data_IF_407652339376
#
_entry.id   IF_407652339376
#
_cell.length_a   1.000
_cell.length_b   1.000
_cell.length_c   1.000
_cell.angle_alpha   90.00
_cell.angle_beta   90.00
_cell.angle_gamma   90.00
#
_symmetry.space_group_name_H-M   'P 1'
#
loop_
_entity.id
_entity.type
_entity.pdbx_description
1 polymer ?
#
# COMPACT_ATOMS: atom_id res chain seq x y z
N UNK A 1 -3.06 -10.42 14.40
CA UNK A 1 -4.36 -10.02 14.89
C UNK A 1 -4.27 -8.17 15.32
N UNK A 2 -3.50 -8.43 15.96
CA UNK A 2 -4.25 -7.01 16.73
C UNK A 2 -3.92 -5.62 16.31
N UNK A 3 -2.92 -5.66 14.82
CA UNK A 3 -2.74 -4.43 13.66
C UNK A 3 -4.18 -4.62 13.12
N UNK A 4 -4.94 -5.38 12.67
CA UNK A 4 -5.54 -5.70 12.10
C UNK A 4 -7.51 -5.14 13.06
N UNK A 5 -7.22 -5.06 14.24
CA UNK A 5 -7.85 -4.46 15.12
C UNK A 5 -7.70 -3.30 15.18
N UNK A 6 -6.31 -3.23 15.68
CA UNK A 6 -6.09 -1.28 15.05
C UNK A 6 -7.06 -0.73 14.09
N UNK A 7 -6.35 -1.85 13.26
CA UNK A 7 -6.77 -1.04 11.66
C UNK A 7 -8.60 -0.99 11.97
N UNK A 8 -9.28 -1.79 12.06
CA UNK A 8 -10.58 -1.73 12.12
C UNK A 8 -11.27 -0.61 13.08
N UNK A 9 -11.01 -0.31 14.49
CA UNK A 9 -10.69 0.84 14.91
C UNK A 9 -10.17 1.62 14.35
N UNK A 10 -9.35 2.07 13.28
CA UNK A 10 -8.98 3.72 12.75
C UNK A 10 -9.82 4.02 11.89
N UNK A 11 -10.55 2.78 10.65
CA UNK A 11 -11.41 2.90 9.97
C UNK A 11 -12.38 3.52 10.31
N UNK A 12 -12.49 2.98 11.37
CA UNK A 12 -14.26 3.47 12.28
C UNK A 12 -14.38 4.98 12.66
N UNK A 13 -12.50 5.55 13.10
CA UNK A 13 -12.45 6.86 13.52
C UNK A 13 -13.00 7.88 12.40
N UNK A 14 -12.22 7.14 11.35
CA UNK A 14 -12.04 8.17 10.02
C UNK A 14 -13.24 8.38 9.67
N UNK A 15 -14.47 7.27 9.61
CA UNK A 15 -15.86 7.33 9.03
C UNK A 15 -16.77 7.83 10.16
N UNK A 16 -16.56 8.08 11.72
CA UNK A 16 -17.19 8.68 12.77
C UNK A 16 -16.37 9.85 12.29
N UNK A 17 -15.46 10.82 11.91
CA UNK A 17 -15.22 12.47 11.35
C UNK A 17 -15.99 12.52 10.35
N UNK A 18 -16.07 11.44 8.94
CA UNK A 18 -16.41 12.12 7.93
C UNK A 18 -18.23 11.89 8.03
N UNK A 19 -18.60 11.25 9.37
CA UNK A 19 -20.07 11.36 9.01
C UNK A 19 -20.54 12.71 10.04
N UNK A 20 -19.66 13.17 10.96
CA UNK A 20 -19.87 14.22 11.82
C UNK A 20 -20.48 13.68 13.17
N UNK A 21 -19.99 12.25 13.54
CA UNK A 21 -20.40 11.48 14.53
C UNK A 21 -19.15 11.92 16.18
N UNK A 22 -19.01 13.27 16.39
CA UNK A 22 -18.21 13.17 17.08
C UNK A 22 -17.49 13.02 18.23
N UNK A 23 -18.43 12.91 19.12
CA UNK A 23 -18.02 11.75 20.16
C UNK A 23 -17.85 10.17 20.25
N UNK A 24 -18.40 9.95 19.37
CA UNK A 24 -17.95 8.52 18.63
C UNK A 24 -16.36 8.70 18.11
N UNK A 25 -16.06 9.52 17.59
CA UNK A 25 -14.50 9.86 16.66
C UNK A 25 -13.76 10.26 18.34
N UNK A 26 -13.57 10.80 19.26
CA UNK A 26 -13.35 11.01 20.16
C UNK A 26 -12.68 9.50 21.15
N UNK A 27 -14.15 8.76 21.25
CA UNK A 27 -13.89 7.93 21.79
C UNK A 27 -12.89 6.61 21.44
N UNK A 28 -12.92 6.81 20.37
CA UNK A 28 -12.25 6.03 19.06
C UNK A 28 -10.57 6.38 19.15
N UNK A 29 -10.16 7.71 19.23
CA UNK A 29 -8.88 8.20 19.15
C UNK A 29 -8.47 7.91 20.53
N UNK A 30 -9.14 7.79 21.87
CA UNK A 30 -8.83 8.11 23.13
C UNK A 30 -8.04 6.18 23.08
N UNK A 31 -9.03 5.04 22.12
CA UNK A 31 -9.25 3.88 22.15
C UNK A 31 -7.78 3.66 21.03
N UNK A 32 -7.54 4.07 20.43
CA UNK A 32 -6.40 3.99 19.35
C UNK A 32 -5.03 4.65 19.94
N UNK A 33 -5.38 5.61 21.11
CA UNK A 33 -3.97 5.84 21.83
C UNK A 33 -3.46 4.59 23.01
N UNK A 34 -4.35 4.33 23.21
CA UNK A 34 -4.61 3.00 24.61
C UNK A 34 -3.98 2.21 23.47
N UNK A 35 -4.14 1.60 22.22
CA UNK A 35 -3.95 0.26 21.98
C UNK A 35 -2.65 0.13 21.43
N UNK A 36 -2.16 1.57 21.14
CA UNK A 36 -0.66 1.84 20.01
C UNK A 36 0.29 1.71 21.25
N UNK A 37 0.25 2.73 22.45
CA UNK A 37 0.85 2.18 23.82
C UNK A 37 1.06 0.92 23.98
N UNK A 38 -0.37 -0.33 24.35
CA UNK A 38 0.03 -1.08 24.07
C UNK A 38 0.76 -2.21 23.49
N UNK A 39 0.60 -1.81 21.82
CA UNK A 39 1.28 -2.64 21.06
C UNK A 39 2.85 -1.89 21.04
N UNK A 40 3.15 -0.95 21.41
CA UNK A 40 4.82 -0.51 21.68
C UNK A 40 5.49 -1.24 22.98
N UNK A 41 4.90 -1.27 23.77
CA UNK A 41 4.73 -1.78 25.17
C UNK A 41 5.30 -3.28 25.07
N UNK A 42 4.67 -4.20 24.23
CA UNK A 42 4.51 -5.87 23.83
C UNK A 42 5.13 -5.90 22.74
N UNK A 43 4.52 -5.30 21.84
CA UNK A 43 5.57 -5.97 20.62
C UNK A 43 6.92 -5.10 20.03
N UNK A 44 6.89 -4.02 20.10
CA UNK A 44 8.34 -2.80 19.61
C UNK A 44 9.01 -3.64 20.32
N UNK A 45 10.30 -4.13 19.38
CA UNK A 45 11.28 -4.73 19.86
C UNK A 45 12.65 -3.26 19.75
N UNK A 46 13.50 -2.56 20.45
CA UNK A 46 14.13 -1.88 20.26
C UNK A 46 15.50 -2.21 19.72
N UNK A 47 15.39 -3.76 19.64
CA UNK A 47 17.23 -4.21 19.46
C UNK A 47 17.04 -4.17 17.84
N UNK A 48 15.78 -4.36 17.47
CA UNK A 48 15.36 -4.86 16.16
C UNK A 48 15.07 -3.50 15.23
N UNK A 49 14.39 -2.93 16.02
CA UNK A 49 14.11 -0.91 15.39
C UNK A 49 12.68 -1.76 14.85
N UNK A 50 11.84 -2.41 15.58
CA UNK A 50 10.78 -2.96 14.34
C UNK A 50 9.55 -3.97 15.52
N UNK A 51 8.63 -3.92 14.78
CA UNK A 51 7.42 -4.95 15.51
C UNK A 51 7.36 -6.33 15.26
N UNK A 52 7.89 -6.98 16.23
CA UNK A 52 7.69 -8.61 16.22
C UNK A 52 6.12 -9.29 16.19
N UNK A 53 6.18 -9.97 15.53
CA UNK A 53 4.62 -10.20 15.00
C UNK A 53 4.55 -11.37 15.64
N UNK A 54 5.33 -12.53 16.24
CA UNK A 54 5.21 -13.30 16.62
C UNK A 54 6.58 -13.86 17.71
N UNK A 55 6.58 -14.81 18.69
CA UNK A 55 7.83 -15.71 19.02
C UNK A 55 7.57 -17.07 18.21
N UNK A 56 8.79 -17.56 17.53
CA UNK A 56 9.05 -18.69 16.85
C UNK A 56 9.77 -19.81 17.99
N UNK A 57 9.70 -20.64 18.01
CA UNK A 57 10.93 -21.58 18.88
C UNK A 57 11.90 -22.18 17.67
N UNK A 58 12.57 -22.47 17.77
CA UNK A 58 13.52 -23.50 16.60
C UNK A 58 13.91 -24.18 17.08
N UNK A 59 14.71 -25.26 15.93
CA UNK A 59 14.63 -26.61 16.09
C UNK A 59 15.83 -26.80 17.85
N UNK A 60 16.48 -25.95 17.72
CA UNK A 60 17.00 -26.21 18.99
C UNK A 60 16.04 -25.95 20.24
N UNK A 61 15.27 -25.41 20.25
CA UNK A 61 13.70 -25.11 21.24
C UNK A 61 13.91 -23.75 21.67
N UNK A 62 15.32 -22.99 21.24
CA UNK A 62 15.48 -21.71 21.10
C UNK A 62 14.45 -20.62 20.62
N UNK A 63 13.27 -19.15 21.65
CA UNK A 63 12.74 -18.32 20.96
C UNK A 63 13.31 -17.86 20.88
N UNK A 64 12.56 -17.34 19.71
CA UNK A 64 13.19 -16.21 18.52
C UNK A 64 12.11 -14.96 18.28
N UNK A 65 12.31 -13.71 18.03
CA UNK A 65 11.18 -13.00 17.38
C UNK A 65 10.84 -13.21 16.20
N UNK A 66 10.27 -13.47 15.64
CA UNK A 66 9.37 -13.56 13.96
C UNK A 66 8.86 -11.94 13.59
N UNK A 67 9.56 -12.02 12.15
CA UNK A 67 9.13 -10.46 11.52
C UNK A 67 8.39 -10.85 10.14
N UNK A 68 7.39 -10.23 10.08
CA UNK A 68 5.93 -11.08 8.74
C UNK A 68 6.21 -9.56 8.10
N UNK A 69 5.88 -9.44 6.78
CA UNK A 69 5.18 -8.56 5.97
C UNK A 69 3.95 -7.75 6.26
N UNK A 70 3.25 -8.63 6.96
CA UNK A 70 2.16 -7.80 7.27
C UNK A 70 2.16 -7.14 8.36
N UNK A 71 2.60 -7.32 9.39
CA UNK A 71 3.00 -6.57 10.51
C UNK A 71 3.47 -5.21 10.40
N UNK A 72 5.29 -5.30 9.88
CA UNK A 72 5.47 -4.45 9.37
C UNK A 72 4.93 -3.39 7.97
N UNK A 73 4.14 -3.84 7.21
CA UNK A 73 3.56 -3.16 6.42
C UNK A 73 2.43 -2.37 7.41
N UNK A 74 1.29 -3.22 8.29
CA UNK A 74 0.23 -2.48 8.79
C UNK A 74 0.92 -1.49 10.05
N UNK A 75 2.27 -1.87 10.48
CA UNK A 75 3.00 -0.71 11.71
C UNK A 75 2.98 0.68 10.80
N UNK A 76 3.45 0.58 9.76
CA UNK A 76 3.57 1.63 8.63
C UNK A 76 2.40 2.44 8.52
N UNK A 77 1.38 1.62 7.78
CA UNK A 77 0.38 2.13 7.53
C UNK A 77 -0.41 3.17 8.56
N UNK A 78 -0.27 2.59 9.61
CA UNK A 78 -1.53 3.00 10.81
C UNK A 78 0.05 4.35 11.56
N UNK A 79 0.97 4.08 11.11
CA UNK A 79 1.86 5.60 11.64
C UNK A 79 2.41 5.02 13.26
N UNK A 80 2.50 3.62 13.57
CA UNK A 80 2.67 3.23 14.87
C UNK A 80 4.20 2.72 14.67
N UNK A 81 5.41 2.97 13.67
CA UNK A 81 6.61 3.28 13.66
C UNK A 81 6.92 4.22 14.08
N UNK A 82 8.24 4.43 14.90
CA UNK A 82 8.53 5.85 15.06
C UNK A 82 9.03 6.22 13.86
N UNK A 83 9.09 7.60 13.69
CA UNK A 83 9.69 8.44 12.56
C UNK A 83 10.88 8.10 11.94
N UNK A 84 12.62 7.57 13.34
CA UNK A 84 13.46 7.56 12.86
C UNK A 84 14.08 6.42 12.35
N UNK A 85 12.84 5.29 12.60
CA UNK A 85 12.56 3.51 12.35
C UNK A 85 12.15 3.80 11.03
N UNK A 86 11.15 4.57 10.14
CA UNK A 86 10.35 4.33 9.05
C UNK A 86 11.67 3.70 7.93
N UNK A 87 12.66 4.75 7.59
CA UNK A 87 13.54 4.50 6.80
C UNK A 87 13.98 2.85 6.58
N UNK A 88 14.25 1.91 7.73
CA UNK A 88 14.86 0.66 8.50
C UNK A 88 13.79 -0.28 8.19
N UNK A 89 12.14 -0.13 8.48
CA UNK A 89 11.10 -0.64 8.48
C UNK A 89 10.88 -1.14 7.29
N UNK A 90 11.00 0.09 6.32
CA UNK A 90 10.93 0.17 4.59
C UNK A 90 11.88 -0.98 3.70
N UNK A 91 12.96 -0.79 4.63
CA UNK A 91 14.15 -1.82 3.79
C UNK A 91 13.43 -2.99 4.60
N UNK A 92 13.38 -3.51 5.30
CA UNK A 92 12.89 -5.01 5.62
C UNK A 92 12.09 -5.25 4.94
N UNK A 93 11.04 -4.85 4.73
CA UNK A 93 10.15 -5.12 3.58
C UNK A 93 10.58 -4.77 2.01
N UNK A 94 11.50 -4.58 1.40
CA UNK A 94 12.06 -4.16 0.15
C UNK A 94 13.30 -4.92 -0.10
N UNK A 95 14.03 -5.75 0.99
CA UNK A 95 15.19 -6.27 0.79
C UNK A 95 14.68 -7.87 0.81
N UNK A 96 14.06 -8.56 1.26
CA UNK A 96 13.47 -9.76 1.32
C UNK A 96 14.16 -10.57 2.43
N UNK A 97 14.50 -9.52 3.63
CA UNK A 97 15.11 -10.12 5.16
C UNK A 97 13.77 -10.78 5.76
N UNK A 98 12.51 -10.45 5.77
CA UNK A 98 11.07 -10.87 6.22
C UNK A 98 10.95 -11.81 5.10
N UNK A 99 10.65 -13.09 5.67
CA UNK A 99 9.71 -14.25 4.92
C UNK A 99 8.08 -13.63 4.28
N UNK A 100 8.56 -14.15 2.85
CA UNK A 100 7.31 -13.70 1.85
C UNK A 100 5.89 -14.05 2.17
N UNK A 101 5.14 -13.23 2.17
CA UNK A 101 4.21 -13.24 1.84
C UNK A 101 2.96 -13.96 0.85
N UNK A 102 2.06 -15.16 0.78
CA UNK A 102 1.61 -15.37 -0.46
C UNK A 102 1.14 -14.10 -1.10
N UNK A 103 0.92 -14.40 -2.22
CA UNK A 103 -0.03 -13.59 -3.24
C UNK A 103 -1.00 -12.76 -2.66
N UNK A 104 -1.61 -13.54 -1.96
CA UNK A 104 -3.08 -13.58 -2.12
C UNK A 104 -3.34 -12.28 -0.74
N UNK A 105 -1.99 -11.97 0.29
CA UNK A 105 -1.81 -11.08 1.27
C UNK A 105 -0.77 -10.09 0.87
N UNK A 106 -0.13 -10.05 -0.38
CA UNK A 106 0.68 -8.77 -0.39
C UNK A 106 0.02 -7.62 -1.18
N UNK A 107 -1.22 -7.51 -0.88
CA UNK A 107 -2.10 -6.01 -1.13
C UNK A 107 -1.94 -5.40 0.42
N UNK A 108 -1.64 -5.65 1.46
CA UNK A 108 -1.19 -4.23 2.81
C UNK A 108 0.49 -3.78 2.32
N UNK A 109 1.07 -4.92 2.15
CA UNK A 109 2.73 -4.24 1.56
C UNK A 109 2.97 -3.80 0.33
N UNK A 110 1.80 -4.07 -1.17
CA UNK A 110 2.06 -3.12 -1.90
C UNK A 110 1.36 -1.43 -1.53
N UNK A 111 0.12 -1.19 -0.80
CA UNK A 111 -0.45 -0.33 -0.96
C UNK A 111 0.75 0.30 0.21
N UNK A 112 0.94 0.34 1.24
CA UNK A 112 2.25 0.76 2.27
C UNK A 112 3.03 1.13 1.41
N UNK A 113 3.79 0.01 0.69
CA UNK A 113 4.97 0.68 -0.33
C UNK A 113 4.80 1.85 -1.13
N UNK A 114 3.62 1.54 -1.97
CA UNK A 114 2.56 2.75 -2.89
C UNK A 114 2.64 4.09 -1.94
N UNK A 115 1.98 4.32 -0.39
CA UNK A 115 2.73 5.66 0.18
C UNK A 115 3.73 6.14 0.61
N UNK A 116 4.65 4.74 0.95
CA UNK A 116 5.88 5.58 0.80
C UNK A 116 7.08 5.37 -0.27
N UNK A 117 6.34 5.40 -1.92
CA UNK A 117 7.12 5.99 -2.68
C UNK A 117 8.34 4.76 -2.82
N UNK A 118 7.72 3.49 -2.89
CA UNK A 118 8.31 2.37 -3.10
C UNK A 118 8.39 1.65 -4.06
N UNK A 119 7.59 2.16 -5.75
CA UNK A 119 7.21 2.02 -6.53
C UNK A 119 8.31 1.07 -7.49
N UNK A 120 9.18 1.42 -7.74
CA UNK A 120 10.80 0.98 -7.66
C UNK A 120 10.70 -0.62 -7.28
N UNK A 121 10.74 -0.72 -5.80
CA UNK A 121 10.92 -2.09 -5.38
C UNK A 121 9.37 -2.82 -5.31
N UNK A 122 8.39 -2.22 -5.70
CA UNK A 122 7.40 -3.32 -6.11
C UNK A 122 7.51 -3.37 -7.55
N UNK A 123 7.45 -2.68 -8.44
CA UNK A 123 7.61 -3.07 -9.93
C UNK A 123 8.81 -4.65 -10.03
N UNK A 124 9.57 -4.24 -9.19
CA UNK A 124 11.01 -5.52 -9.35
C UNK A 124 10.12 -6.62 -8.49
N UNK A 125 9.76 -6.61 -7.58
CA UNK A 125 9.01 -7.92 -7.02
C UNK A 125 7.80 -8.34 -8.15
N UNK A 126 7.01 -7.65 -8.62
CA UNK A 126 6.46 -8.02 -9.69
C UNK A 126 7.10 -8.21 -11.08
N UNK A 127 8.12 -8.01 -11.92
CA UNK A 127 8.57 -8.78 -12.79
C UNK A 127 9.38 -9.88 -12.15
N UNK A 128 9.62 -10.02 -10.82
CA UNK A 128 10.75 -11.42 -10.56
C UNK A 128 9.73 -12.78 -9.92
N UNK A 129 8.33 -12.21 -9.35
CA UNK A 129 7.32 -12.92 -8.91
C UNK A 129 5.81 -13.29 -9.94
N UNK A 130 5.61 -12.17 -9.92
CA UNK A 130 4.01 -12.27 -10.66
C UNK A 130 4.46 -12.66 -11.96
N UNK A 131 5.36 -12.04 -12.97
CA UNK A 131 5.32 -12.64 -14.18
C UNK A 131 6.20 -14.15 -14.52
N UNK A 132 6.41 -14.74 -13.20
CA UNK A 132 6.48 -15.93 -13.06
C UNK A 132 5.81 -17.10 -12.91
N UNK A 133 4.73 -16.69 -12.21
CA UNK A 133 3.38 -17.30 -11.87
C UNK A 133 3.38 -18.10 -13.07
N UNK A 134 2.82 -19.86 -13.10
CA UNK A 134 2.54 -21.14 -14.17
C UNK A 134 0.56 -20.23 -14.15
N UNK A 135 0.33 -19.81 -13.55
CA UNK A 135 -1.35 -19.31 -14.48
C UNK A 135 -1.08 -18.14 -15.06
N UNK A 136 -0.12 -17.13 -14.90
CA UNK A 136 0.27 -16.13 -15.91
C UNK A 136 0.41 -16.52 -17.04
N UNK A 137 1.63 -17.37 -17.51
CA UNK A 137 1.70 -18.13 -18.16
C UNK A 137 0.22 -18.81 -19.02
N UNK A 138 0.02 -19.61 -18.44
CA UNK A 138 -1.37 -20.59 -18.92
C UNK A 138 -2.50 -19.99 -19.59
N UNK A 139 -3.26 -19.23 -18.24
CA UNK A 139 -4.37 -18.59 -18.40
C UNK A 139 -4.21 -16.99 -18.53
N UNK A 140 -3.12 -16.21 -17.86
CA UNK A 140 -3.22 -14.82 -17.82
C UNK A 140 -3.53 -14.13 -16.42
N UNK A 141 -4.43 -15.32 -15.36
CA UNK A 141 -4.15 -14.49 -14.34
C UNK A 141 -3.63 -15.22 -13.37
N UNK A 142 -4.00 -14.54 -12.11
CA UNK A 142 -3.18 -14.84 -10.71
C UNK A 142 -3.36 -15.79 -10.19
N UNK A 143 -2.68 -16.45 -9.76
CA UNK A 143 -2.56 -17.62 -8.60
C UNK A 143 -2.53 -17.46 -7.37
N UNK A 144 -3.35 -18.32 -6.38
CA UNK A 144 -3.99 -17.91 -4.63
C UNK A 144 -2.38 -18.06 -4.16
N UNK A 145 -1.72 -19.09 -4.35
CA UNK A 145 -0.33 -18.89 -3.60
C UNK A 145 1.06 -19.05 -4.48
N UNK A 146 2.41 -18.92 -4.17
CA UNK A 146 3.50 -18.62 -5.27
C UNK A 146 3.35 -20.33 -6.16
N UNK A 147 3.10 -21.35 -5.48
CA UNK A 147 3.17 -22.90 -5.88
C UNK A 147 1.82 -23.17 -5.43
N UNK A 148 1.39 -23.67 -6.50
CA UNK A 148 -0.07 -24.32 -6.48
C UNK A 148 -0.05 -25.58 -7.52
N UNK A 149 -0.51 -26.24 -7.35
CA UNK A 149 -0.30 -27.71 -8.01
C UNK A 149 -2.52 -27.73 -8.75
N UNK A 150 -1.95 -28.25 -9.92
CA UNK A 150 -3.26 -28.30 -10.85
C UNK A 150 -3.86 -29.38 -10.11
N UNK A 151 -3.52 -30.59 -9.97
CA UNK A 151 -4.05 -32.08 -9.06
C UNK A 151 -4.02 -31.88 -7.69
N UNK A 152 -3.60 -31.14 -6.55
CA UNK A 152 -2.79 -31.41 -5.25
C UNK A 152 -4.22 -29.75 -4.60
N UNK A 153 -3.89 -28.61 -4.99
CA UNK A 153 -4.26 -27.25 -4.39
C UNK A 153 -4.04 -26.21 -4.72
N UNK A 154 -4.97 -25.62 -4.39
CA UNK A 154 -4.53 -23.75 -4.72
C UNK A 154 -5.39 -23.32 -5.83
N UNK A 155 -5.79 -22.29 -6.28
CA UNK A 155 -6.41 -21.73 -7.43
C UNK A 155 -5.60 -21.07 -8.27
N UNK A 156 -5.57 -21.68 -9.63
CA UNK A 156 -4.85 -20.68 -10.88
C UNK A 156 -5.10 -19.27 -10.50
N UNK A 157 -6.48 -19.08 -10.51
CA UNK A 157 -7.30 -17.76 -10.62
C UNK A 157 -7.71 -17.24 -9.08
N UNK A 158 -7.59 -16.37 -9.34
CA UNK A 158 -7.60 -15.63 -7.24
C UNK A 158 -7.70 -14.34 -7.32
N UNK A 159 -8.60 -13.25 -7.15
CA UNK A 159 -8.64 -11.73 -7.52
C UNK A 159 -7.81 -11.60 -6.10
N UNK A 160 -7.62 -11.73 -4.98
CA UNK A 160 -6.97 -11.26 -3.97
C UNK A 160 -5.61 -11.22 -4.01
N UNK A 161 -4.73 -12.07 -5.22
CA UNK A 161 -3.17 -11.89 -5.35
C UNK A 161 -3.59 -11.09 -6.71
N UNK A 162 -3.92 -10.03 -7.20
CA UNK A 162 -3.97 -8.83 -7.57
C UNK A 162 -3.28 -7.46 -7.25
N UNK A 163 -2.96 -7.73 -6.37
CA UNK A 163 -2.24 -6.25 -5.41
C UNK A 163 -1.55 -5.18 -6.64
N UNK A 164 -0.97 -5.74 -7.19
CA UNK A 164 -0.07 -5.13 -8.27
C UNK A 164 -0.59 -4.08 -8.99
N UNK A 165 -2.18 -4.66 -9.19
CA UNK A 165 -2.85 -3.64 -10.19
C UNK A 165 -3.48 -2.93 -9.12
N UNK A 166 -4.10 -2.93 -8.28
CA UNK A 166 -3.73 -1.21 -7.49
C UNK A 166 -2.60 -0.65 -7.41
N UNK A 167 -1.93 -1.05 -7.18
CA UNK A 167 -0.37 -0.08 -7.58
C UNK A 167 0.01 0.25 -8.46
N UNK A 168 -0.31 -0.12 -9.57
CA UNK A 168 -0.20 0.38 -10.29
C UNK A 168 -0.69 1.76 -10.75
N UNK A 169 -2.39 1.44 -10.62
CA UNK A 169 -3.13 2.36 -10.87
C UNK A 169 -2.98 3.92 -9.78
N UNK A 170 -2.57 2.82 -8.65
CA UNK A 170 -3.01 4.16 -7.39
C UNK A 170 -1.41 5.34 -7.31
N UNK A 171 -0.36 4.23 -7.79
CA UNK A 171 0.96 5.31 -7.44
C UNK A 171 1.66 5.16 -8.78
N UNK A 172 1.97 4.35 -9.41
CA UNK A 172 2.46 4.07 -10.68
C UNK A 172 2.16 5.44 -11.83
N UNK A 173 0.65 4.99 -11.98
CA UNK A 173 0.30 6.39 -12.86
C UNK A 173 -0.53 7.58 -11.87
N UNK A 174 -0.45 7.20 -10.31
CA UNK A 174 -0.64 7.96 -9.62
C UNK A 174 -1.74 8.77 -9.25
N UNK A 175 -3.03 7.93 -9.25
CA UNK A 175 -4.45 9.07 -9.05
C UNK A 175 -4.87 7.91 -7.92
N UNK A 176 -5.51 8.85 -6.63
CA UNK A 176 -5.66 8.42 -5.72
C UNK A 176 -6.82 9.64 -5.39
N UNK A 177 -8.24 8.66 -4.99
CA UNK A 177 -9.33 9.71 -4.06
C UNK A 177 -8.55 10.05 -2.75
N UNK A 178 -8.64 11.50 -2.48
CA UNK A 178 -8.60 11.87 -0.62
C UNK A 178 -9.66 12.66 -0.46
N UNK A 179 -10.84 12.84 -0.98
CA UNK A 179 -12.33 12.47 -0.36
C UNK A 179 -13.26 11.18 -0.73
N UNK A 180 -13.95 11.39 0.13
CA UNK A 180 -14.95 10.10 -0.59
C UNK A 180 -15.73 10.30 -1.92
N UNK A 181 -15.95 9.16 -2.62
CA UNK A 181 -16.70 9.77 -3.75
C UNK A 181 -15.65 10.37 -5.05
N UNK A 182 -14.56 10.82 -4.71
CA UNK A 182 -13.54 11.26 -5.99
C UNK A 182 -14.18 12.50 -5.11
N UNK A 183 -14.85 13.39 -4.66
CA UNK A 183 -14.68 14.92 -4.50
C UNK A 183 -13.47 15.37 -4.73
N UNK A 184 -12.73 15.16 -4.09
CA UNK A 184 -11.58 15.54 -4.70
C UNK A 184 -10.45 14.24 -4.70
N UNK A 185 -8.93 14.34 -5.60
CA UNK A 185 -8.48 13.47 -5.91
C UNK A 185 -7.22 13.86 -5.88
N UNK A 186 -5.74 12.96 -5.80
CA UNK A 186 -4.50 13.69 -6.64
C UNK A 186 -4.37 12.69 -7.84
N UNK A 187 -3.53 13.50 -8.82
CA UNK A 187 -2.05 12.76 -9.21
C UNK A 187 -1.01 13.24 -9.10
N UNK A 188 -0.21 12.10 -8.69
CA UNK A 188 1.19 12.26 -7.69
C UNK A 188 1.36 10.80 -8.36
N UNK A 189 2.28 10.41 -9.61
CA UNK A 189 3.30 9.37 -9.96
C UNK A 189 4.41 9.39 -9.43
N UNK A 190 4.64 8.01 -9.21
CA UNK A 190 5.68 7.22 -8.71
C UNK A 190 6.25 6.61 -9.78
N UNK A 191 7.31 6.93 -10.78
CA UNK A 191 7.71 6.13 -12.05
C UNK A 191 8.45 5.19 -11.87
N UNK A 192 8.97 4.87 -10.47
CA UNK A 192 10.00 3.80 -10.28
C UNK A 192 10.79 4.42 -11.24
N UNK A 193 11.22 2.85 -12.05
CA UNK A 193 12.63 2.45 -12.87
C UNK A 193 11.56 2.43 -14.45
N UNK A 194 10.62 2.91 -14.57
CA UNK A 194 10.12 2.86 -15.58
C UNK A 194 10.08 4.27 -16.62
N UNK A 195 10.11 4.41 -17.67
CA UNK A 195 10.29 5.62 -18.73
C UNK A 195 9.07 6.30 -19.14
N UNK A 196 7.92 5.27 -18.99
CA UNK A 196 6.52 6.08 -19.09
C UNK A 196 5.43 5.43 -18.51
N UNK A 197 4.45 6.16 -18.43
CA UNK A 197 2.98 5.20 -18.34
C UNK A 197 2.20 6.25 -18.81
N UNK A 198 1.13 5.51 -19.00
CA UNK A 198 -0.42 6.05 -19.68
C UNK A 198 -1.99 4.89 -19.22
N UNK A 199 -2.59 5.59 -18.60
CA UNK A 199 -3.61 4.84 -18.10
C UNK A 199 -4.60 5.75 -17.87
N UNK A 200 -6.11 5.03 -17.35
CA UNK A 200 -7.42 5.81 -16.73
C UNK A 200 -7.81 5.40 -15.63
N UNK A 201 -7.79 5.88 -14.94
CA UNK A 201 -9.32 6.04 -13.88
C UNK A 201 -10.31 5.87 -14.03
N UNK A 202 -11.51 5.21 -14.12
CA UNK A 202 -12.48 5.38 -13.83
C UNK A 202 -13.37 6.03 -12.61
N UNK A 203 -13.77 7.59 -12.87
CA UNK A 203 -14.66 7.90 -11.25
C UNK A 203 -15.72 8.05 -11.28
N UNK A 204 -16.79 8.18 -10.40
CA UNK A 204 -18.02 8.36 -10.60
C UNK A 204 -18.22 9.71 -11.60
N UNK A 205 -17.56 10.55 -11.48
CA UNK A 205 -17.79 11.72 -11.96
C UNK A 205 -17.00 12.27 -13.76
N UNK A 206 -16.87 10.74 -14.38
CA UNK A 206 -16.03 10.34 -15.48
C UNK A 206 -14.74 9.97 -15.46
N UNK A 207 -14.05 9.91 -16.80
CA UNK A 207 -12.32 9.30 -16.57
C UNK A 207 -11.67 10.19 -16.29
N UNK A 208 -10.63 9.77 -15.42
CA UNK A 208 -9.34 10.56 -15.28
C UNK A 208 -8.35 9.87 -16.30
N UNK A 209 -7.87 10.48 -17.10
CA UNK A 209 -6.28 10.16 -18.09
C UNK A 209 -5.15 10.56 -17.57
N UNK A 210 -4.21 9.75 -17.07
CA UNK A 210 -2.72 10.21 -16.86
C UNK A 210 -1.52 9.74 -18.53
N UNK A 211 -1.10 10.72 -18.22
CA UNK A 211 -0.05 10.28 -19.19
C UNK A 211 1.14 10.73 -19.00
N UNK A 212 2.06 10.20 -18.58
CA UNK A 212 3.64 10.80 -18.27
C UNK A 212 4.58 9.98 -18.91
N UNK A 213 5.78 10.61 -19.30
CA UNK A 213 6.96 10.48 -19.60
C UNK A 213 8.34 10.61 -18.71
N UNK A 214 9.48 9.73 -18.59
CA UNK A 214 10.48 10.12 -18.35
C UNK A 214 11.90 9.82 -19.21
N UNK A 215 12.18 11.20 -19.21
CA UNK A 215 13.14 11.18 -20.76
C UNK A 215 14.74 12.34 -20.12
N UNK A 216 16.01 11.32 -20.18
CA UNK A 216 16.86 12.14 -19.87
C UNK A 216 16.66 12.86 -18.33
N UNK A 217 16.13 12.39 -17.23
CA UNK A 217 15.63 13.05 -16.19
C UNK A 217 14.78 13.99 -15.54
N UNK A 218 14.08 14.26 -17.38
CA UNK A 218 13.33 15.16 -17.50
C UNK A 218 11.68 14.64 -17.21
N UNK A 219 10.87 14.91 -16.77
CA UNK A 219 9.31 14.16 -15.85
C UNK A 219 8.07 15.63 -16.60
N UNK A 220 7.71 14.44 -17.79
CA UNK A 220 6.31 15.26 -18.27
C UNK A 220 5.18 14.53 -17.99
N UNK A 221 4.20 15.40 -17.38
CA UNK A 221 2.88 14.67 -16.94
C UNK A 221 1.98 15.62 -17.71
N UNK A 222 0.67 15.01 -18.23
CA UNK A 222 -0.30 15.18 -18.97
C UNK A 222 -1.68 14.25 -18.16
N UNK A 223 -2.41 14.96 -17.89
CA UNK A 223 -3.47 15.03 -17.53
C UNK A 223 -5.09 15.27 -17.90
N UNK A 224 -6.08 14.68 -18.35
CA UNK A 224 -6.89 14.49 -18.91
C UNK A 224 -8.33 14.57 -18.00
N UNK A 225 -8.55 15.26 -17.46
CA UNK A 225 -9.99 15.58 -15.94
C UNK A 225 -11.08 15.61 -16.95
N UNK A 226 -12.39 15.05 -16.19
CA UNK A 226 -13.79 15.52 -16.93
C UNK A 226 -14.26 16.85 -16.33
N UNK A 227 -14.57 17.66 -16.91
CA UNK A 227 -15.15 19.03 -16.71
C UNK A 227 -16.00 18.97 -15.69
N UNK A 228 -16.08 18.45 -14.74
CA UNK A 228 -16.69 17.91 -13.54
C UNK A 228 -15.84 18.40 -12.02
N UNK A 229 -14.05 18.42 -12.69
CA UNK A 229 -13.09 18.85 -12.20
C UNK A 229 -12.59 20.14 -12.22
N UNK A 230 -11.68 20.69 -11.60
CA UNK A 230 -11.18 21.88 -11.38
C UNK A 230 -9.37 21.10 -10.71
N UNK A 231 -8.27 22.34 -10.98
CA UNK A 231 -7.07 21.93 -10.36
C UNK A 231 -7.38 22.69 -9.41
N UNK A 232 -6.94 22.47 -8.10
CA UNK A 232 -6.95 23.41 -6.76
C UNK A 232 -5.27 23.57 -6.25
N UNK A 233 -4.40 22.58 -6.47
CA UNK A 233 -3.19 22.59 -6.39
C UNK A 233 -1.97 22.14 -7.57
N UNK A 234 -1.43 22.71 -7.75
CA UNK A 234 -0.16 22.15 -8.18
C UNK A 234 0.94 22.31 -7.79
N UNK A 235 1.97 21.19 -6.62
CA UNK A 235 3.35 21.04 -6.29
C UNK A 235 4.21 20.20 -6.36
N UNK A 236 5.03 20.04 -5.62
CA UNK A 236 6.24 19.05 -5.47
C UNK A 236 6.47 18.75 -3.97
N UNK A 237 5.78 17.00 -4.13
CA UNK A 237 5.65 16.44 -2.93
C UNK A 237 7.67 14.64 -3.22
N UNK A 238 8.39 15.11 -2.10
CA UNK A 238 9.43 14.24 -2.46
C UNK A 238 10.09 13.99 -3.68
N UNK A 239 10.02 15.43 -4.10
CA UNK A 239 10.64 15.42 -5.27
C UNK A 239 9.93 15.24 -6.91
N UNK A 240 8.73 14.64 -6.88
CA UNK A 240 7.47 14.29 -7.06
C UNK A 240 6.40 15.43 -7.53
N UNK A 241 6.02 15.46 -9.34
CA UNK A 241 5.10 16.51 -9.31
C UNK A 241 3.46 16.10 -8.55
N UNK A 242 2.73 17.08 -8.02
CA UNK A 242 1.74 16.66 -7.40
C UNK A 242 0.67 17.35 -8.03
N UNK A 243 -0.47 17.56 -8.18
CA UNK A 243 -1.48 17.74 -8.56
C UNK A 243 -2.90 17.47 -8.02
N UNK A 244 -3.44 18.55 -7.37
CA UNK A 244 -4.72 18.12 -6.56
C UNK A 244 -5.89 18.51 -7.67
N UNK A 245 -7.49 17.35 -7.64
CA UNK A 245 -7.95 18.48 -7.92
C UNK A 245 -9.46 17.63 -7.29
N UNK A 246 -10.27 19.01 -7.37
CA UNK A 246 -11.25 18.92 -6.84
C UNK A 246 -12.91 18.99 -7.29
N UNK A 247 -13.78 18.39 -7.24
CA UNK A 247 -15.09 18.51 -7.91
C UNK A 247 -15.53 19.97 -7.89
N UNK A 248 -16.38 20.02 -9.15
CA UNK A 248 -16.69 21.36 -9.38
C UNK A 248 -18.25 21.22 -8.60
N UNK A 249 -19.19 22.47 -8.00
CA UNK A 249 -20.35 22.32 -7.27
C UNK A 249 -21.22 21.90 -8.52
#
# INVERSE_FOLDING_TARGET
MNFFYYGALYDLQQAAEELGYTSAAEALTQRLATLRDGLMARYWSEEHAAFVDCTVTDETGAERPFFSEHTLSLALRYGLVPAQHVSHVLELLTNGTVPDASPLHKVQKYWTLGEYGRAAAILAEVRTKWLGMSSIEATGTCQESWNVDPDGGGAYCHSASTAPVHTLMAYVLGVRPTKPGFEEFVVHPDPGDLAYANGTVPTPYGDVAVSWTVDGGAFQLQVGVPAAYQLIEETTLDGRVLRRYRRQP
#
